data_IF_038621772462
#
_entry.id   IF_038621772462
#
_cell.length_a   1.000
_cell.length_b   1.000
_cell.length_c   1.000
_cell.angle_alpha   90.00
_cell.angle_beta   90.00
_cell.angle_gamma   90.00
#
_symmetry.space_group_name_H-M   'P 1'
#
loop_
_entity.id
_entity.type
_entity.pdbx_description
1 polymer ?
#
# COMPACT_ATOMS: atom_id res chain seq x y z
N UNK A 1 -20.98 5.39 -27.93
CA UNK A 1 -19.97 4.90 -26.42
C UNK A 1 -19.81 4.25 -26.16
N UNK A 2 -18.86 3.07 -25.73
CA UNK A 2 -18.31 2.09 -24.87
C UNK A 2 -17.46 2.63 -23.82
N UNK A 3 -17.60 2.02 -22.42
CA UNK A 3 -17.46 2.62 -21.05
C UNK A 3 -17.44 0.98 -20.80
N UNK A 4 -15.96 1.17 -20.11
CA UNK A 4 -15.44 -0.40 -19.66
C UNK A 4 -14.65 0.38 -18.25
N UNK A 5 -14.45 -0.61 -17.16
CA UNK A 5 -13.77 -0.10 -15.77
C UNK A 5 -13.37 -1.17 -14.99
N UNK A 6 -12.47 -0.91 -14.18
CA UNK A 6 -11.99 -1.91 -13.22
C UNK A 6 -11.69 -1.32 -11.83
N UNK A 7 -12.35 -2.04 -10.69
CA UNK A 7 -12.28 -1.69 -9.36
C UNK A 7 -11.94 -2.98 -8.50
N UNK A 8 -10.53 -2.10 -7.81
CA UNK A 8 -9.91 -3.50 -6.84
C UNK A 8 -9.79 -2.38 -5.76
N UNK A 9 -10.63 -3.16 -4.64
CA UNK A 9 -10.94 -2.31 -3.16
C UNK A 9 -10.76 -3.74 -1.98
N UNK A 10 -9.50 -3.34 -1.47
CA UNK A 10 -8.62 -4.52 -1.03
C UNK A 10 -8.43 -4.20 0.47
N UNK A 11 -8.52 -4.43 1.56
CA UNK A 11 -8.07 -4.53 3.03
C UNK A 11 -6.40 -4.74 2.57
N UNK A 12 -5.48 -4.27 3.65
CA UNK A 12 -4.11 -3.73 3.76
C UNK A 12 -3.71 -5.74 3.81
N UNK A 13 -2.48 -6.01 3.12
CA UNK A 13 -1.40 -7.28 3.86
C UNK A 13 -1.48 -6.99 5.66
N UNK A 14 -1.14 -7.88 6.00
CA UNK A 14 -0.79 -8.34 7.41
C UNK A 14 0.62 -7.89 7.94
N UNK A 15 1.31 -7.62 8.72
CA UNK A 15 2.57 -6.59 8.73
C UNK A 15 2.80 -7.21 10.07
N UNK A 16 4.50 -7.76 10.05
CA UNK A 16 4.82 -8.25 11.17
C UNK A 16 6.32 -7.02 11.91
N UNK A 17 6.14 -6.49 12.67
CA UNK A 17 7.26 -5.88 13.31
C UNK A 17 8.14 -7.32 13.49
N UNK A 18 9.65 -6.76 12.83
CA UNK A 18 10.76 -7.65 13.56
C UNK A 18 12.09 -6.67 13.74
N UNK A 19 12.83 -6.66 14.75
CA UNK A 19 14.48 -6.48 14.51
C UNK A 19 15.38 -7.35 13.68
N UNK A 20 15.81 -6.85 12.48
CA UNK A 20 16.34 -7.00 11.15
C UNK A 20 17.85 -7.43 11.47
N UNK A 21 18.62 -6.33 12.11
CA UNK A 21 19.85 -6.16 12.06
C UNK A 21 20.30 -7.06 13.87
N UNK A 22 19.41 -6.93 14.84
CA UNK A 22 19.38 -6.74 16.27
C UNK A 22 18.92 -8.12 16.54
N UNK A 23 19.84 -9.40 16.73
CA UNK A 23 19.57 -10.64 17.37
C UNK A 23 19.14 -10.95 19.01
N UNK A 24 18.42 -10.33 19.98
CA UNK A 24 18.15 -10.02 21.49
C UNK A 24 18.45 -11.67 21.86
N UNK A 25 17.67 -12.79 21.44
CA UNK A 25 17.35 -14.22 21.70
C UNK A 25 18.59 -14.84 21.54
N UNK A 26 19.58 -14.66 20.61
CA UNK A 26 20.77 -15.09 20.15
C UNK A 26 20.52 -16.25 19.27
N UNK A 27 19.04 -16.17 18.44
CA UNK A 27 18.93 -17.53 18.12
C UNK A 27 19.37 -17.55 16.11
N UNK A 28 19.99 -16.31 15.93
CA UNK A 28 20.55 -16.73 14.65
C UNK A 28 19.47 -15.75 13.40
N UNK A 29 18.33 -15.68 14.03
CA UNK A 29 17.31 -15.17 13.14
C UNK A 29 16.73 -13.81 13.49
N UNK A 30 15.32 -12.69 12.84
CA UNK A 30 15.24 -12.42 12.87
C UNK A 30 14.25 -12.27 14.12
N UNK A 31 14.46 -11.01 14.91
CA UNK A 31 13.51 -11.47 16.51
C UNK A 31 12.53 -10.47 16.10
N UNK A 32 11.50 -10.86 17.42
CA UNK A 32 10.18 -10.08 17.20
C UNK A 32 10.11 -9.24 18.00
N UNK A 33 9.35 -8.15 18.76
CA UNK A 33 9.37 -7.02 19.68
C UNK A 33 8.87 -7.51 20.63
N UNK A 34 8.94 -6.81 22.11
CA UNK A 34 7.29 -6.95 22.66
C UNK A 34 6.61 -6.17 22.64
N UNK A 35 5.24 -6.47 22.82
CA UNK A 35 4.57 -5.41 23.19
C UNK A 35 4.33 -4.67 24.41
N UNK A 36 4.21 -3.45 24.38
CA UNK A 36 4.06 -2.79 25.56
C UNK A 36 2.53 -2.71 26.18
N UNK A 37 2.27 -3.11 27.47
CA UNK A 37 1.23 -3.32 28.07
C UNK A 37 0.23 -2.24 28.12
N UNK A 38 -1.05 -1.96 27.34
CA UNK A 38 -1.86 -1.01 27.77
C UNK A 38 -1.62 -0.11 26.33
N UNK A 39 -0.85 -0.35 25.39
CA UNK A 39 -0.44 1.02 24.20
C UNK A 39 -1.38 -0.31 23.38
N UNK A 40 -2.28 0.70 22.34
CA UNK A 40 -3.00 -0.20 21.10
C UNK A 40 -1.73 0.15 20.06
N UNK A 41 -1.66 -1.23 19.60
CA UNK A 41 -0.97 -0.67 18.19
C UNK A 41 -1.33 -0.20 17.29
N UNK A 42 -2.74 -0.07 16.95
CA UNK A 42 -3.28 0.20 15.98
C UNK A 42 -3.83 1.75 16.27
N UNK A 43 -3.51 2.42 15.50
CA UNK A 43 -4.05 3.89 15.19
C UNK A 43 -5.62 4.35 14.95
N UNK A 44 -6.19 4.82 15.09
CA UNK A 44 -7.50 5.50 14.60
C UNK A 44 -7.46 5.83 12.82
N UNK A 45 -8.15 5.83 12.27
CA UNK A 45 -7.73 6.01 10.64
C UNK A 45 -7.37 7.03 10.61
N UNK A 46 -8.38 8.44 11.35
CA UNK A 46 -8.06 10.01 11.14
C UNK A 46 -6.37 10.34 11.46
N UNK A 47 -6.07 9.15 12.39
CA UNK A 47 -4.88 9.59 12.74
C UNK A 47 -3.47 8.87 11.89
N UNK A 48 -3.59 8.19 11.14
CA UNK A 48 -2.90 7.11 10.18
C UNK A 48 -2.26 8.42 9.08
N UNK A 49 -1.14 8.34 8.97
CA UNK A 49 -0.29 9.15 8.37
C UNK A 49 1.04 8.40 7.37
N UNK A 50 1.23 8.68 6.33
CA UNK A 50 2.88 8.20 5.71
C UNK A 50 3.39 7.97 7.01
N UNK A 51 4.02 9.48 7.69
CA UNK A 51 5.03 9.76 9.01
C UNK A 51 4.73 8.62 10.03
N UNK A 52 3.60 8.00 10.43
CA UNK A 52 3.00 7.43 11.21
C UNK A 52 1.79 6.68 11.10
N UNK A 53 2.05 5.19 10.66
CA UNK A 53 1.04 4.24 10.16
C UNK A 53 0.09 3.47 11.06
N UNK A 54 0.89 3.26 12.37
CA UNK A 54 0.74 2.48 13.51
C UNK A 54 1.62 2.96 14.83
N UNK A 55 1.42 2.86 15.81
CA UNK A 55 1.47 3.13 17.29
C UNK A 55 3.00 2.70 17.31
N UNK A 56 4.13 3.39 17.14
CA UNK A 56 5.11 2.58 17.46
C UNK A 56 5.77 2.79 18.56
N UNK A 57 4.85 3.23 19.68
CA UNK A 57 5.37 3.07 21.12
C UNK A 57 4.44 1.94 21.69
N UNK A 58 3.90 0.89 20.48
CA UNK A 58 3.41 -0.35 21.54
C UNK A 58 4.02 -0.98 21.17
N UNK A 59 5.78 -1.11 20.65
CA UNK A 59 6.84 -1.46 21.12
C UNK A 59 7.91 -1.84 20.84
N UNK A 60 8.57 -2.40 22.03
CA UNK A 60 9.92 -2.31 22.74
C UNK A 60 10.81 -3.57 22.49
N UNK A 61 11.89 -3.51 22.77
CA UNK A 61 13.27 -4.59 22.82
C UNK A 61 12.99 -5.45 24.06
N UNK A 62 12.71 -7.01 23.07
CA UNK A 62 13.19 -7.56 24.35
C UNK A 62 14.44 -7.56 25.27
N UNK A 63 14.33 -7.95 26.14
CA UNK A 63 15.77 -8.25 27.43
C UNK A 63 16.51 -9.33 25.88
N UNK A 64 17.84 -8.68 26.67
CA UNK A 64 19.03 -9.73 26.32
C UNK A 64 19.05 -11.63 26.30
N UNK A 65 19.16 -11.88 25.35
CA UNK A 65 18.61 -13.44 25.67
C UNK A 65 17.34 -14.14 25.84
N UNK A 66 16.20 -13.10 25.27
CA UNK A 66 15.04 -13.33 25.58
C UNK A 66 13.79 -13.03 24.34
N UNK A 67 12.86 -14.12 23.54
CA UNK A 67 11.90 -13.60 22.81
C UNK A 67 11.61 -12.77 22.52
N UNK A 68 10.69 -11.97 22.09
CA UNK A 68 9.36 -10.68 22.08
C UNK A 68 8.02 -11.71 22.03
N UNK A 69 7.14 -10.95 22.41
CA UNK A 69 6.17 -11.49 23.01
C UNK A 69 5.07 -11.09 21.91
N UNK A 70 5.30 -10.78 20.68
CA UNK A 70 4.64 -9.83 19.47
C UNK A 70 4.23 -11.11 18.89
N UNK A 71 2.61 -10.95 18.60
CA UNK A 71 2.10 -12.26 17.87
C UNK A 71 2.52 -11.96 16.21
N UNK A 72 1.89 -12.62 15.88
CA UNK A 72 2.06 -12.76 14.10
C UNK A 72 1.21 -12.01 13.57
N UNK A 73 1.34 -11.22 12.28
CA UNK A 73 0.21 -10.46 11.50
C UNK A 73 -0.58 -9.99 12.55
N UNK A 74 -0.06 -8.95 13.35
CA UNK A 74 -0.64 -7.93 14.30
C UNK A 74 -1.34 -6.54 14.44
N UNK A 75 -1.18 -6.25 12.53
CA UNK A 75 -1.82 -5.06 12.03
C UNK A 75 -2.11 -5.04 10.68
N UNK A 76 -3.10 -4.87 10.01
CA UNK A 76 -3.06 -4.85 8.69
C UNK A 76 -2.94 -3.66 8.11
N UNK A 77 -1.30 -3.29 6.93
CA UNK A 77 -1.03 -2.83 6.73
C UNK A 77 -2.13 -1.52 6.04
N UNK A 78 -1.81 -0.79 4.51
CA UNK A 78 -2.64 0.28 3.97
C UNK A 78 -3.13 -0.98 2.58
N UNK A 79 -4.41 -0.59 2.55
CA UNK A 79 -5.18 -1.19 1.73
C UNK A 79 -5.35 -0.42 0.23
N UNK A 80 -5.35 -1.34 -0.85
CA UNK A 80 -5.79 -0.68 -2.17
C UNK A 80 -7.33 -0.33 -2.37
N UNK A 81 -7.29 0.55 -3.06
CA UNK A 81 -8.62 1.45 -3.64
C UNK A 81 -7.69 1.79 -5.05
N UNK A 82 -8.28 1.05 -5.70
CA UNK A 82 -8.13 1.69 -7.69
C UNK A 82 -9.47 1.30 -8.28
N UNK A 83 -9.06 2.86 -8.86
CA UNK A 83 -10.14 2.56 -10.24
C UNK A 83 -9.72 2.86 -11.51
N UNK A 84 -9.84 1.83 -12.07
CA UNK A 84 -9.16 2.26 -14.06
C UNK A 84 -10.60 2.26 -14.98
N UNK A 85 -10.53 3.04 -15.80
CA UNK A 85 -12.17 3.73 -16.48
C UNK A 85 -11.15 3.85 -18.26
N UNK A 86 -11.93 3.04 -19.32
CA UNK A 86 -11.57 3.60 -20.42
C UNK A 86 -13.27 3.77 -21.24
N UNK A 87 -12.78 4.78 -21.52
CA UNK A 87 -14.07 5.31 -22.71
C UNK A 87 -13.50 5.36 -24.55
N UNK A 88 -14.18 4.40 -24.75
CA UNK A 88 -14.21 3.98 -26.55
C UNK A 88 -14.96 4.42 -27.25
N UNK A 89 -14.94 5.10 -28.35
CA UNK A 89 -15.87 5.38 -29.72
C UNK A 89 -15.51 5.04 -30.82
N UNK A 90 -15.99 5.08 -31.98
CA UNK A 90 -15.75 4.61 -33.62
C UNK A 90 -16.62 5.91 -34.38
N UNK A 91 -16.32 6.30 -35.03
CA UNK A 91 -16.80 7.30 -36.15
C UNK A 91 -16.80 6.98 -37.15
N UNK A 92 -17.87 6.78 -38.31
CA UNK A 92 -17.57 7.14 -39.55
C UNK A 92 -16.77 8.46 -40.02
N UNK A 93 -16.07 8.45 -40.96
CA UNK A 93 -15.46 9.25 -41.08
C UNK A 93 -15.44 9.05 -42.78
N UNK A 94 -15.67 8.34 -43.49
CA UNK A 94 -16.06 8.35 -44.51
C UNK A 94 -16.81 6.69 -45.11
N UNK A 95 -17.27 6.74 -46.29
CA UNK A 95 -18.15 5.45 -46.68
C UNK A 95 -17.38 3.99 -45.92
N UNK A 96 -15.74 4.03 -46.29
CA UNK A 96 -15.11 3.05 -46.08
C UNK A 96 -14.15 2.57 -44.73
N UNK A 97 -14.15 4.49 -44.62
CA UNK A 97 -12.86 4.81 -43.40
C UNK A 97 -13.64 5.31 -42.27
N UNK A 98 -12.94 4.80 -40.90
CA UNK A 98 -13.26 4.78 -39.44
C UNK A 98 -11.97 5.31 -38.78
N UNK A 99 -12.92 6.30 -37.60
CA UNK A 99 -11.80 6.72 -36.98
C UNK A 99 -12.39 6.02 -35.33
N UNK A 100 -11.20 5.35 -34.74
CA UNK A 100 -11.53 4.88 -33.17
C UNK A 100 -10.78 5.90 -32.36
N UNK A 101 -11.36 6.70 -31.71
CA UNK A 101 -10.74 7.28 -30.42
C UNK A 101 -11.27 6.19 -28.74
N UNK A 102 -9.91 5.87 -27.80
CA UNK A 102 -9.99 5.60 -27.18
C UNK A 102 -9.31 6.31 -25.70
N UNK A 103 -9.59 6.98 -24.64
CA UNK A 103 -9.44 7.46 -23.96
C UNK A 103 -9.39 6.59 -22.20
N UNK A 104 -8.34 5.96 -21.69
CA UNK A 104 -7.97 5.76 -20.52
C UNK A 104 -7.62 6.32 -19.23
N UNK A 105 -7.91 6.08 -18.31
CA UNK A 105 -7.30 6.51 -17.10
C UNK A 105 -7.29 5.39 -15.81
N UNK A 106 -6.11 5.25 -15.66
CA UNK A 106 -5.47 4.32 -13.96
C UNK A 106 -5.47 5.24 -13.03
N UNK A 107 -6.38 4.48 -11.96
CA UNK A 107 -6.55 5.91 -10.67
C UNK A 107 -7.20 6.81 -10.84
N UNK A 108 -8.46 6.67 -11.39
CA UNK A 108 -9.01 7.71 -11.93
C UNK A 108 -9.48 8.99 -10.51
N UNK A 109 -9.77 8.76 -9.33
CA UNK A 109 -9.69 9.31 -8.34
C UNK A 109 -8.79 10.09 -7.74
N UNK A 110 -7.53 9.50 -7.91
CA UNK A 110 -5.81 9.77 -7.57
C UNK A 110 -5.54 9.26 -6.12
N UNK A 111 -6.21 8.27 -5.91
CA UNK A 111 -6.65 7.86 -4.27
C UNK A 111 -4.58 7.35 -4.07
N UNK A 112 -4.02 7.74 -3.34
CA UNK A 112 -3.12 7.48 -2.82
C UNK A 112 -3.24 5.76 -2.44
N UNK A 113 -2.36 5.07 -3.31
CA UNK A 113 -2.32 3.63 -2.83
C UNK A 113 -0.88 3.27 -2.04
N UNK A 114 -0.76 3.13 -0.87
CA UNK A 114 0.07 3.49 0.12
C UNK A 114 1.02 1.78 0.53
N UNK A 115 2.08 1.95 0.30
CA UNK A 115 3.22 0.76 0.34
C UNK A 115 2.77 0.67 2.11
N UNK A 116 3.51 -0.46 1.94
CA UNK A 116 3.91 -0.99 3.36
C UNK A 116 4.66 -0.29 4.57
N UNK A 117 4.19 0.00 5.42
CA UNK A 117 5.44 1.14 6.44
C UNK A 117 6.43 -0.18 7.20
N UNK A 118 7.55 0.72 7.44
CA UNK A 118 8.81 0.39 7.57
C UNK A 118 8.73 -0.97 9.00
N UNK A 119 8.50 -1.81 9.00
CA UNK A 119 8.35 -2.75 9.92
C UNK A 119 9.66 -2.82 11.13
N UNK A 120 10.54 -2.85 10.97
CA UNK A 120 12.23 -2.58 12.11
C UNK A 120 12.18 -1.25 12.50
N UNK A 121 12.01 -1.76 14.30
CA UNK A 121 12.11 -0.78 15.33
C UNK A 121 13.73 -0.79 15.32
N UNK A 122 14.27 -1.84 14.88
CA UNK A 122 16.34 -1.13 14.93
C UNK A 122 16.30 -0.01 13.70
N UNK A 123 15.36 0.43 12.98
CA UNK A 123 16.02 1.36 11.70
C UNK A 123 15.25 2.40 11.90
N UNK A 124 15.26 2.73 13.74
CA UNK A 124 14.52 3.98 14.21
C UNK A 124 13.44 4.73 13.69
N UNK A 125 13.90 6.31 13.21
CA UNK A 125 12.87 7.13 12.68
C UNK A 125 12.33 6.09 10.80
N UNK A 126 12.88 5.54 10.65
CA UNK A 126 11.89 4.79 9.48
C UNK A 126 10.83 3.66 9.82
N UNK A 127 10.81 3.20 11.04
CA UNK A 127 10.07 2.16 11.70
C UNK A 127 8.45 3.21 11.85
N UNK A 128 7.48 2.79 11.31
CA UNK A 128 5.89 3.14 11.43
C UNK A 128 5.38 4.33 9.82
N UNK A 129 6.86 4.38 9.41
CA UNK A 129 6.58 5.13 7.81
C UNK A 129 6.91 4.58 6.63
N UNK A 130 5.64 5.28 6.26
CA UNK A 130 5.74 4.32 4.49
C UNK A 130 6.17 5.87 3.51
N UNK A 131 7.21 4.67 2.59
CA UNK A 131 8.32 5.57 1.97
C UNK A 131 7.41 5.35 0.06
N UNK A 132 6.69 4.73 -0.15
CA UNK A 132 6.43 3.96 -1.66
C UNK A 132 4.87 4.51 -1.20
N UNK A 133 4.18 4.82 -2.27
CA UNK A 133 2.79 4.57 -2.86
C UNK A 133 3.17 4.27 -4.60
N UNK A 134 1.96 3.53 -4.87
CA UNK A 134 1.48 3.25 -6.19
C UNK A 134 1.04 4.61 -6.65
N UNK A 135 1.24 4.20 -8.62
CA UNK A 135 1.44 4.93 -9.43
C UNK A 135 0.09 6.04 -9.34
N UNK A 136 0.77 7.03 -9.35
CA UNK A 136 -0.15 8.42 -9.18
C UNK A 136 -1.51 8.36 -10.75
N UNK A 137 -2.52 8.88 -10.69
CA UNK A 137 -3.66 9.19 -11.95
C UNK A 137 -2.28 8.96 -13.06
N UNK A 138 -2.57 8.23 -13.92
CA UNK A 138 -2.36 8.31 -15.27
C UNK A 138 -3.75 8.17 -16.32
N UNK A 139 -3.20 9.13 -17.34
CA UNK A 139 -4.32 9.09 -18.28
C UNK A 139 -3.33 8.60 -19.77
N UNK A 140 -4.32 8.21 -20.77
CA UNK A 140 -3.11 7.55 -22.07
C UNK A 140 -5.10 8.02 -23.13
N UNK A 141 -4.52 8.00 -24.50
CA UNK A 141 -5.42 8.69 -25.14
C UNK A 141 -4.81 8.18 -26.50
N UNK A 142 -5.66 7.47 -27.29
CA UNK A 142 -5.19 6.21 -28.73
C UNK A 142 -6.18 6.76 -29.44
N UNK A 143 -5.61 6.79 -31.06
CA UNK A 143 -6.51 7.47 -31.92
C UNK A 143 -5.71 6.86 -33.13
N UNK A 144 -7.11 5.67 -33.74
CA UNK A 144 -6.70 4.98 -34.68
C UNK A 144 -8.01 5.06 -35.85
N UNK A 145 -6.93 5.26 -37.02
CA UNK A 145 -7.65 5.48 -38.67
C UNK A 145 -7.70 3.78 -39.06
N UNK A 146 -9.02 3.47 -39.09
CA UNK A 146 -9.41 1.98 -40.27
C UNK A 146 -10.00 2.71 -41.39
N UNK A 147 -9.26 2.33 -42.89
CA UNK A 147 -9.53 2.20 -44.06
C UNK A 147 -10.16 1.43 -45.10
#
# INVERSE_FOLDING_TARGET
>A
WSLSGTVTLQDGTPVNPFYFALDFANSGTPNRPNIVPGQSISLPRSQRTADEFFNTAAFTAPAPYTFGDAGRDIFPGPGNNLFDVALARRFRVTETGSLQFRAESFNVFNHPNWGIPGPNPDFGPFFGKIFAAGDPRRMQFALRYDF
#
